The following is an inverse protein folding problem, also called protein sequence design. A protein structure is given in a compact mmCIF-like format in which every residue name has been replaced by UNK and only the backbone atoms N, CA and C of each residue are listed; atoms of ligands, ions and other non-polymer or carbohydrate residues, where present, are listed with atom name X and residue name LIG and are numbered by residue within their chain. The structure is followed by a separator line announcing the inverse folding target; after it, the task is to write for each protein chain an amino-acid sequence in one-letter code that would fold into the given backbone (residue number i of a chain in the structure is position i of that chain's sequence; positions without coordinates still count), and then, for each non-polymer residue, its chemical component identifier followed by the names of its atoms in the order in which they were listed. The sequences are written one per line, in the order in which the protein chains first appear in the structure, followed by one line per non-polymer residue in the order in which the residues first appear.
data_IF_214078412332
#
_entry.id   IF_214078412332
#
_cell.length_a   1.000
_cell.length_b   1.000
_cell.length_c   1.000
_cell.angle_alpha   90.00
_cell.angle_beta   90.00
_cell.angle_gamma   90.00
#
_symmetry.space_group_name_H-M   'P 1'
#
loop_
_entity.id
_entity.type
_entity.pdbx_description
1 polymer ?
#
# COMPACT_ATOMS: atom_id res chain seq x y z
N UNK A 1 4.14 -15.05 5.40
CA UNK A 1 3.57 -14.16 6.56
C UNK A 1 3.62 -15.69 8.21
N UNK A 2 4.03 -14.67 8.99
CA UNK A 2 4.10 -15.51 10.57
C UNK A 2 2.68 -15.19 11.01
N UNK A 3 2.01 -16.15 11.63
CA UNK A 3 0.94 -16.34 12.15
C UNK A 3 0.07 -15.27 12.44
N UNK A 4 0.26 -14.02 13.40
CA UNK A 4 0.27 -13.04 13.50
C UNK A 4 -0.35 -11.97 12.76
N UNK A 5 0.51 -12.14 11.69
CA UNK A 5 0.52 -11.35 10.36
C UNK A 5 -1.25 -11.22 9.50
N UNK A 6 -1.62 -12.92 9.85
CA UNK A 6 -3.29 -13.03 8.88
C UNK A 6 -4.31 -12.40 10.28
N UNK A 7 -3.88 -12.57 11.60
CA UNK A 7 -5.30 -12.04 12.54
C UNK A 7 -4.94 -10.33 12.07
N UNK A 8 -4.07 -10.14 11.80
CA UNK A 8 -3.91 -8.39 11.78
C UNK A 8 -4.66 -8.13 10.39
N UNK A 9 -4.35 -8.97 9.39
CA UNK A 9 -4.92 -9.08 7.73
C UNK A 9 -6.45 -8.97 7.97
N UNK A 10 -6.73 -10.10 9.06
CA UNK A 10 -8.31 -10.23 9.04
C UNK A 10 -8.69 -8.86 9.51
N UNK A 11 -8.43 -8.12 10.59
CA UNK A 11 -8.75 -7.19 11.21
C UNK A 11 -8.74 -5.73 10.62
N UNK A 12 -7.88 -5.60 9.78
CA UNK A 12 -8.10 -4.40 8.89
C UNK A 12 -7.63 -5.07 7.60
N UNK A 13 -8.85 -5.65 7.14
CA UNK A 13 -8.92 -6.49 5.83
C UNK A 13 -9.70 -5.37 4.87
N UNK A 14 -10.36 -4.21 5.42
CA UNK A 14 -10.38 -3.35 4.44
C UNK A 14 -9.67 -2.75 3.66
N UNK A 15 -8.15 -2.68 4.37
CA UNK A 15 -7.14 -1.75 3.94
C UNK A 15 -6.60 -2.97 2.32
N UNK A 16 -6.51 -4.58 2.52
CA UNK A 16 -6.21 -5.34 1.84
C UNK A 16 -6.43 -5.26 0.64
N UNK A 17 -8.26 -5.16 0.55
CA UNK A 17 -8.57 -4.94 -0.31
C UNK A 17 -8.74 -3.90 -1.17
N UNK A 18 -8.33 -2.92 -0.63
CA UNK A 18 -7.59 -0.79 -1.60
C UNK A 18 -6.54 -1.71 -2.11
N UNK A 19 -5.69 -2.48 -1.26
CA UNK A 19 -4.46 -2.17 -2.12
C UNK A 19 -4.57 -3.30 -3.32
N UNK A 20 -5.27 -4.77 -3.19
CA UNK A 20 -5.45 -5.35 -4.78
C UNK A 20 -6.39 -4.40 -5.64
N UNK A 21 -6.82 -3.71 -5.02
CA UNK A 21 -7.87 -2.50 -5.97
C UNK A 21 -6.66 -1.89 -6.74
N UNK A 22 -6.10 -1.47 -6.00
CA UNK A 22 -4.86 -0.30 -6.71
C UNK A 22 -4.05 -0.84 -7.73
N UNK A 23 -3.66 -2.03 -7.52
CA UNK A 23 -3.04 -3.21 -8.36
C UNK A 23 -3.76 -3.36 -9.44
N UNK A 24 -5.35 -3.63 -9.30
CA UNK A 24 -5.98 -3.94 -10.21
C UNK A 24 -5.98 -2.51 -11.63
N UNK A 25 -5.73 -1.15 -10.42
CA UNK A 25 -6.36 -0.05 -11.24
C UNK A 25 -5.27 0.23 -12.45
N UNK A 26 -4.24 -0.29 -11.40
CA UNK A 26 -2.92 0.54 -12.59
C UNK A 26 -3.27 -0.64 -13.66
N UNK A 27 -3.22 -2.17 -13.51
CA UNK A 27 -3.25 -3.15 -14.70
C UNK A 27 -4.44 -2.34 -15.48
N UNK A 28 -5.24 -1.88 -15.08
CA UNK A 28 -6.60 -1.54 -16.06
C UNK A 28 -6.32 -0.36 -16.71
N UNK A 29 -5.57 1.19 -15.99
CA UNK A 29 -5.52 2.02 -16.60
C UNK A 29 -4.10 2.15 -17.89
N UNK A 30 -3.22 0.98 -17.84
CA UNK A 30 -2.44 0.71 -18.62
C UNK A 30 -2.52 -0.29 -19.66
N UNK A 31 -3.59 -1.25 -19.67
CA UNK A 31 -4.26 -2.11 -20.27
C UNK A 31 -3.58 -3.20 -20.24
N UNK A 32 -3.12 -3.65 -19.40
CA UNK A 32 -2.63 -4.83 -18.80
C UNK A 32 -3.70 -5.85 -18.59
N UNK A 33 -4.02 -6.87 -19.35
CA UNK A 33 -4.81 -7.62 -19.19
C UNK A 33 -5.10 -8.83 -17.49
N UNK A 34 -6.01 -8.04 -16.94
CA UNK A 34 -6.10 -9.25 -15.59
C UNK A 34 -6.79 -10.38 -15.59
N UNK A 35 -6.47 -11.75 -15.06
CA UNK A 35 -6.72 -13.04 -15.32
C UNK A 35 -7.55 -13.29 -14.57
N UNK A 36 -6.93 -13.11 -13.08
CA UNK A 36 -7.67 -13.46 -11.83
C UNK A 36 -7.69 -12.51 -10.35
N UNK A 37 -8.35 -11.61 -9.65
CA UNK A 37 -8.22 -11.10 -8.55
C UNK A 37 -9.23 -11.58 -7.28
N UNK A 38 -8.54 -12.05 -5.85
CA UNK A 38 -8.94 -12.37 -4.98
C UNK A 38 -8.70 -11.01 -4.14
N UNK A 39 -9.31 -10.15 -3.72
CA UNK A 39 -9.43 -9.13 -3.39
C UNK A 39 -8.92 -9.13 -1.37
N UNK A 40 -9.95 -10.11 -1.65
CA UNK A 40 -9.17 -10.97 0.16
C UNK A 40 -9.55 -12.21 0.49
N UNK A 41 -8.48 -12.65 1.48
CA UNK A 41 -9.01 -14.14 1.54
C UNK A 41 -8.17 -14.35 2.94
N UNK A 42 -8.32 -14.93 4.06
CA UNK A 42 -7.84 -15.40 5.43
C UNK A 42 -6.84 -16.41 5.00
N UNK A 43 -6.12 -16.49 4.02
CA UNK A 43 -5.01 -17.38 3.19
C UNK A 43 -3.68 -16.53 2.95
N UNK A 44 -2.72 -17.04 3.11
CA UNK A 44 -1.48 -16.63 2.47
C UNK A 44 -1.13 -17.31 0.93
N UNK A 45 -1.45 -16.30 0.18
CA UNK A 45 -1.01 -14.34 0.40
C UNK A 45 -2.67 -14.07 1.17
N UNK A 46 -3.15 -12.67 1.29
CA UNK A 46 -3.82 -12.27 1.87
C UNK A 46 -4.96 -11.67 0.64
N UNK A 47 -4.80 -11.60 -0.32
CA UNK A 47 -5.08 -10.93 -1.45
C UNK A 47 -4.08 -11.15 -2.59
N UNK A 48 -4.72 -10.96 -3.79
CA UNK A 48 -3.81 -11.34 -5.34
C UNK A 48 -4.58 -10.49 -6.49
N UNK A 49 -3.43 -9.87 -7.31
CA UNK A 49 -4.13 -10.00 -8.46
C UNK A 49 -3.09 -10.67 -9.80
N UNK A 50 -3.34 -11.18 -10.57
CA UNK A 50 -3.04 -12.02 -11.18
C UNK A 50 -3.42 -11.25 -12.52
N UNK A 51 -1.90 -11.18 -13.01
CA UNK A 51 -2.23 -10.39 -14.40
C UNK A 51 -1.08 -10.47 -15.58
N UNK A 52 -0.97 -10.08 -16.62
CA UNK A 52 0.07 -10.36 -17.80
C UNK A 52 1.42 -9.61 -17.56
N UNK A 53 2.37 -9.82 -18.08
CA UNK A 53 3.63 -9.18 -17.88
C UNK A 53 3.67 -8.05 -18.13
N UNK A 54 3.79 -6.76 -17.22
CA UNK A 54 3.93 -5.70 -17.95
C UNK A 54 4.66 -5.69 -19.29
N UNK A 55 4.80 -4.91 -20.16
CA UNK A 55 5.56 -5.05 -21.60
C UNK A 55 6.67 -3.78 -21.20
N UNK A 56 6.20 -2.70 -20.68
CA UNK A 56 7.06 -1.17 -20.30
C UNK A 56 7.38 -1.21 -18.68
N UNK A 57 8.58 -0.30 -19.26
CA UNK A 57 9.33 -0.60 -17.78
C UNK A 57 8.18 0.51 -16.22
N UNK A 58 8.07 1.54 -16.91
CA UNK A 58 6.96 2.28 -15.84
C UNK A 58 5.55 1.32 -15.32
N UNK A 59 5.29 0.96 -16.39
CA UNK A 59 3.67 -0.30 -16.05
C UNK A 59 4.58 -1.25 -14.94
N UNK A 60 5.63 -1.92 -14.90
CA UNK A 60 6.09 -2.70 -13.89
C UNK A 60 6.06 -2.23 -12.27
N UNK A 61 6.47 -0.40 -12.53
CA UNK A 61 6.73 0.35 -11.48
C UNK A 61 5.32 0.71 -10.69
N UNK A 62 4.76 0.97 -11.90
CA UNK A 62 3.55 1.65 -11.51
C UNK A 62 2.67 0.88 -10.34
N UNK A 63 1.97 -0.62 -11.38
CA UNK A 63 1.63 -1.74 -10.82
C UNK A 63 1.74 -1.90 -9.50
N UNK A 64 3.49 -2.25 -9.22
CA UNK A 64 4.27 -2.98 -8.19
C UNK A 64 3.69 -1.63 -6.75
N UNK A 65 4.50 -0.01 -7.35
CA UNK A 65 4.32 0.73 -6.18
C UNK A 65 3.54 1.17 -6.06
N UNK A 66 1.94 1.30 -7.16
CA UNK A 66 0.92 1.72 -7.19
C UNK A 66 0.09 1.77 -5.45
N UNK A 67 0.13 0.74 -5.31
CA UNK A 67 -0.76 0.66 -4.00
C UNK A 67 0.01 1.68 -2.70
N UNK A 68 1.29 1.84 -2.76
CA UNK A 68 1.60 2.28 -2.22
C UNK A 68 1.22 4.03 -1.87
N UNK A 69 1.05 4.16 -3.14
CA UNK A 69 1.01 5.49 -3.26
C UNK A 69 -1.15 6.11 -3.10
N UNK A 70 -1.87 5.20 -3.71
CA UNK A 70 -3.08 4.79 -3.95
C UNK A 70 -3.99 4.79 -1.85
N UNK A 71 -3.12 4.04 -1.52
CA UNK A 71 -3.29 3.08 0.06
C UNK A 71 -3.33 4.66 1.03
N UNK A 72 -1.74 4.62 0.48
CA UNK A 72 -0.94 6.36 1.80
C UNK A 72 -2.04 7.68 1.10
N UNK A 73 -2.66 7.82 0.00
CA UNK A 73 -2.95 9.22 -0.24
C UNK A 73 -4.81 9.09 0.62
N UNK A 74 -5.57 7.67 0.41
CA UNK A 74 -6.37 7.59 1.03
C UNK A 74 -6.30 7.18 2.60
N UNK A 75 -5.80 6.78 2.73
CA UNK A 75 -5.23 6.66 4.27
C UNK A 75 -5.17 8.00 5.20
N UNK A 76 -4.05 8.98 4.48
CA UNK A 76 -4.72 10.55 4.50
C UNK A 76 -5.43 11.65 4.20
N UNK A 77 -6.22 11.42 3.23
CA UNK A 77 -7.74 12.04 3.38
C UNK A 77 -9.09 11.26 4.27
N UNK A 78 -9.22 10.09 4.45
CA UNK A 78 -9.64 9.60 5.61
C UNK A 78 -9.43 10.04 6.81
N UNK A 79 -8.17 9.98 6.91
CA UNK A 79 -7.57 10.08 8.88
C UNK A 79 -7.74 11.22 8.57
N UNK A 80 -7.24 12.46 7.95
CA UNK A 80 -7.40 13.98 8.08
C UNK A 80 -8.88 14.29 8.67
N UNK A 81 -9.52 13.72 7.86
CA UNK A 81 -11.27 14.21 8.55
C UNK A 81 -11.62 13.65 10.03
N UNK A 82 -11.65 12.32 10.12
CA UNK A 82 -11.52 12.04 11.44
C UNK A 82 -10.43 13.02 12.38
N UNK A 83 -9.55 12.94 12.36
CA UNK A 83 -8.42 13.29 13.06
C UNK A 83 -8.90 15.03 13.61
N UNK A 84 -9.51 15.77 12.63
CA UNK A 84 -10.31 17.13 12.76
C UNK A 84 -11.12 17.07 13.93
N UNK A 85 -11.39 16.08 13.65
CA UNK A 85 -12.93 15.74 14.82
C UNK A 85 -12.53 15.17 16.21
N UNK A 86 -11.23 14.39 16.41
CA UNK A 86 -10.55 14.34 17.21
C UNK A 86 -9.78 15.51 18.06
N UNK A 87 -9.24 16.05 16.92
CA UNK A 87 -8.55 17.21 17.57
C UNK A 87 -9.11 18.36 18.63
N UNK A 88 -10.55 18.60 17.93
CA UNK A 88 -11.35 19.59 18.39
C UNK A 88 -12.29 18.92 19.34
N UNK A 89 -12.06 18.12 19.85
CA UNK A 89 -13.09 16.96 20.59
C UNK A 89 -14.70 16.94 20.20
N UNK A 90 -14.66 17.03 19.17
CA UNK A 90 -16.09 16.83 18.86
C UNK A 90 -16.30 15.38 17.86
N UNK A 91 -15.63 14.25 18.06
CA UNK A 91 -15.84 13.36 17.23
C UNK A 91 -17.11 12.86 17.86
N UNK A 92 -17.40 11.68 16.85
CA UNK A 92 -18.56 10.68 16.91
C UNK A 92 -18.58 9.12 16.27
N UNK A 93 -19.36 8.64 16.38
CA UNK A 93 -18.87 6.86 15.46
C UNK A 93 -18.54 7.05 14.23
N UNK A 94 -18.68 7.60 13.64
CA UNK A 94 -18.55 7.70 12.14
C UNK A 94 -17.30 8.38 12.35
N UNK A 95 -16.53 9.14 12.71
CA UNK A 95 -15.00 8.90 13.10
C UNK A 95 -14.32 8.14 13.85
N UNK A 96 -14.67 7.37 14.52
CA UNK A 96 -13.92 6.36 14.92
C UNK A 96 -13.85 5.06 13.47
N UNK A 97 -14.73 5.44 13.29
CA UNK A 97 -15.10 4.12 11.97
C UNK A 97 -14.15 4.49 10.82
N UNK A 98 -14.43 6.08 10.66
CA UNK A 98 -13.28 6.48 9.40
C UNK A 98 -12.23 6.46 10.02
N UNK A 99 -11.17 6.40 11.20
CA UNK A 99 -10.01 6.31 11.74
C UNK A 99 -9.68 5.06 12.13
N UNK A 100 -10.65 3.66 12.46
CA UNK A 100 -10.23 2.46 12.21
C UNK A 100 -10.20 1.81 10.06
N UNK A 101 -10.79 2.57 9.76
CA UNK A 101 -10.82 2.57 7.85
C UNK A 101 -9.34 3.33 7.61
N UNK A 102 -8.89 4.52 8.22
CA UNK A 102 -7.54 5.08 7.28
C UNK A 102 -6.91 4.09 7.57
N UNK A 103 -6.79 3.98 9.17
CA UNK A 103 -5.50 3.31 9.62
C UNK A 103 -5.51 1.72 8.77
N UNK A 104 -6.27 1.21 8.57
CA UNK A 104 -6.54 0.17 7.98
C UNK A 104 -6.27 -0.11 6.64
N UNK A 105 -6.29 0.89 6.38
CA UNK A 105 -5.67 1.16 4.41
C UNK A 105 -4.52 1.47 4.58
N UNK A 106 -4.10 2.12 5.44
CA UNK A 106 -2.36 3.10 5.39
C UNK A 106 -1.78 1.82 6.11
N UNK A 107 -2.03 0.58 6.80
CA UNK A 107 -1.60 -0.59 7.60
C UNK A 107 -1.31 -1.54 5.99
N UNK A 108 -2.26 -1.62 5.15
CA UNK A 108 -1.59 -1.98 3.87
C UNK A 108 -0.86 -1.55 2.72
N UNK A 109 -0.38 -0.22 3.15
CA UNK A 109 0.08 0.67 1.74
C UNK A 109 2.02 0.14 1.43
N UNK A 110 2.27 -0.88 2.18
CA UNK A 110 3.75 -0.88 1.64
C UNK A 110 3.73 -2.27 0.66
N UNK A 111 4.46 -1.95 -0.38
CA UNK A 111 4.28 -2.88 -1.21
C UNK A 111 4.83 -4.00 -1.01
N UNK A 112 4.54 -5.35 -1.56
CA UNK A 112 5.07 -6.64 -0.86
C UNK A 112 6.04 -7.69 -1.53
N UNK A 113 6.81 -8.23 -0.56
CA UNK A 113 8.36 -9.17 -1.59
C UNK A 113 8.09 -9.80 -3.09
N UNK A 114 6.43 -9.99 -3.00
CA UNK A 114 5.97 -9.83 -4.56
C UNK A 114 6.47 -8.78 -5.80
N UNK A 115 5.95 -7.91 -5.23
CA UNK A 115 6.12 -6.51 -6.08
C UNK A 115 7.91 -6.32 -5.93
N UNK A 116 8.34 -6.17 -4.86
CA UNK A 116 9.67 -6.25 -5.53
C UNK A 116 10.62 -7.34 -6.03
N UNK A 117 9.95 -8.71 -6.25
CA UNK A 117 10.50 -9.74 -7.40
C UNK A 117 9.94 -9.42 -8.98
N UNK A 118 8.77 -8.93 -8.64
CA UNK A 118 8.53 -8.33 -10.05
C UNK A 118 9.32 -7.15 -10.96
N UNK A 119 9.29 -6.51 -9.93
CA UNK A 119 10.19 -5.35 -10.28
C UNK A 119 11.75 -5.79 -10.78
N UNK A 120 12.28 -6.76 -9.46
CA UNK A 120 13.75 -7.38 -9.89
C UNK A 120 14.36 -7.65 -11.50
N UNK A 121 13.08 -8.78 -11.27
CA UNK A 121 13.08 -9.96 -12.77
C UNK A 121 12.79 -9.09 -14.00
N UNK A 122 11.61 -8.24 -13.92
CA UNK A 122 10.91 -7.51 -15.43
C UNK A 122 12.30 -6.38 -15.45
N UNK A 123 12.78 -5.88 -14.44
CA UNK A 123 13.59 -4.25 -14.91
C UNK A 123 15.19 -4.89 -14.67
N UNK A 124 15.58 -5.44 -13.80
CA UNK A 124 17.24 -5.24 -13.19
C UNK A 124 17.92 -6.55 -13.56
N UNK A 125 16.85 -7.85 -13.98
CA UNK A 125 17.42 -8.95 -14.25
C UNK A 125 17.30 -8.54 -15.95
N UNK A 126 16.48 -8.22 -16.20
CA UNK A 126 16.24 -7.93 -17.51
C UNK A 126 17.26 -8.00 -18.61
N UNK A 127 17.72 -8.00 -20.07
CA UNK A 127 18.79 -8.08 -20.82
C UNK A 127 18.65 -7.29 -21.48
N UNK A 128 16.96 -6.77 -21.69
CA UNK A 128 17.00 -6.10 -22.57
C UNK A 128 16.44 -4.33 -22.40
N UNK A 129 16.29 -4.50 -20.73
CA UNK A 129 16.09 -2.77 -20.06
C UNK A 129 17.14 -2.27 -20.35
N UNK A 130 17.03 -1.14 -20.40
CA UNK A 130 18.36 0.35 -20.46
C UNK A 130 18.86 0.25 -18.81
N UNK A 131 20.36 0.43 -18.90
CA UNK A 131 20.73 0.47 -17.70
C UNK A 131 20.31 1.66 -16.57
N UNK A 132 19.85 3.31 -17.30
CA UNK A 132 19.25 3.80 -16.36
C UNK A 132 18.18 3.62 -16.04
N UNK A 133 17.52 2.47 -16.52
CA UNK A 133 15.79 1.98 -15.62
C UNK A 133 16.13 1.14 -14.97
N UNK A 134 17.59 0.36 -14.98
CA UNK A 134 17.87 -0.64 -14.06
C UNK A 134 18.52 -0.01 -12.31
N UNK A 135 19.26 1.75 -12.65
CA UNK A 135 19.79 2.19 -11.63
C UNK A 135 18.35 3.00 -10.99
N UNK A 136 17.57 3.10 -11.80
CA UNK A 136 15.93 3.90 -11.07
C UNK A 136 15.39 2.93 -10.41
N UNK A 137 15.29 1.45 -10.61
CA UNK A 137 14.36 0.66 -10.27
C UNK A 137 15.12 -0.16 -9.02
N UNK A 138 16.42 -0.27 -9.09
CA UNK A 138 17.16 -1.19 -8.13
C UNK A 138 17.04 -0.43 -6.63
N UNK A 139 16.88 0.84 -6.51
CA UNK A 139 16.38 1.29 -4.82
C UNK A 139 15.56 1.41 -4.60
N UNK A 140 14.23 1.30 -5.50
CA UNK A 140 12.82 0.95 -5.52
C UNK A 140 12.91 -0.52 -4.86
N UNK A 141 13.38 -1.14 -5.51
CA UNK A 141 13.45 -2.46 -4.77
C UNK A 141 13.82 -3.15 -3.00
N UNK A 142 14.97 -2.39 -3.63
CA UNK A 142 16.19 -2.09 -1.83
C UNK A 142 14.36 -1.47 -1.05
N UNK A 143 14.03 -0.79 -1.60
CA UNK A 143 12.99 0.16 -0.92
C UNK A 143 11.94 -0.63 0.17
N UNK A 144 11.58 -1.27 -1.24
CA UNK A 144 10.00 -2.84 -0.72
C UNK A 144 10.64 -3.35 0.26
N UNK A 145 12.02 -3.91 -0.54
CA UNK A 145 12.62 -5.02 0.77
C UNK A 145 13.04 -4.44 2.33
N UNK A 146 13.37 -3.37 2.39
CA UNK A 146 13.54 -2.66 3.68
C UNK A 146 12.57 -2.41 4.21
N UNK A 147 11.00 -1.55 3.59
CA UNK A 147 9.32 -1.74 4.52
C UNK A 147 9.08 -2.70 4.68
N UNK A 148 9.18 -4.31 4.12
CA UNK A 148 8.67 -5.58 4.51
C UNK A 148 9.84 -6.31 5.64
N UNK A 149 10.72 -5.71 5.77
CA UNK A 149 11.70 -6.01 6.85
C UNK A 149 11.15 -5.19 8.18
N UNK A 150 10.47 -4.14 7.84
CA UNK A 150 10.10 -3.71 8.97
C UNK A 150 9.14 -3.61 9.40
N UNK A 151 7.68 -4.20 8.54
CA UNK A 151 6.70 -5.45 8.72
C UNK A 151 6.80 -6.26 9.75
N UNK A 152 7.80 -6.76 10.04
CA UNK A 152 8.04 -7.33 11.19
C UNK A 152 7.90 -6.86 12.59
N UNK A 153 8.08 -5.58 12.79
CA UNK A 153 8.52 -4.39 13.55
C UNK A 153 7.02 -3.38 13.49
N UNK A 154 6.07 -4.34 13.25
CA UNK A 154 4.77 -3.09 12.74
C UNK A 154 4.63 -1.80 12.28
N UNK A 155 5.83 -1.94 11.52
CA UNK A 155 6.24 -0.25 10.39
C UNK A 155 4.77 -0.11 10.15
N UNK A 156 3.77 -0.87 9.12
CA UNK A 156 3.15 -0.95 8.39
C UNK A 156 1.50 -0.17 9.64
N UNK A 157 1.73 -0.42 10.51
CA UNK A 157 0.50 -0.16 11.29
C UNK A 157 0.73 1.62 11.82
N UNK A 158 2.09 1.32 12.63
CA UNK A 158 2.81 2.57 13.01
C UNK A 158 2.73 3.56 11.78
N UNK A 159 3.16 3.46 10.29
CA UNK A 159 3.17 4.52 9.34
C UNK A 159 1.67 4.42 9.31
N UNK A 160 0.81 3.43 9.36
CA UNK A 160 -0.93 3.88 8.73
C UNK A 160 -1.37 5.14 10.19
N UNK A 161 -0.65 4.79 11.22
CA UNK A 161 -1.31 5.65 12.54
C UNK A 161 -0.26 6.82 12.59
N UNK A 162 0.83 6.87 11.47
CA UNK A 162 1.25 8.23 11.63
C UNK A 162 0.88 9.03 10.27
N UNK A 163 0.23 8.74 9.19
CA UNK A 163 -0.49 9.15 8.05
C UNK A 163 -1.64 9.76 8.76
N UNK A 164 -2.58 8.58 9.23
CA UNK A 164 -3.97 8.72 9.52
C UNK A 164 -4.33 9.99 10.80
N UNK A 165 -3.21 10.01 11.75
CA UNK A 165 -3.39 10.56 12.80
C UNK A 165 -2.26 11.64 13.10
N UNK A 166 -0.89 11.18 12.83
CA UNK A 166 -0.04 12.31 13.05
C UNK A 166 0.01 13.26 12.34
N UNK A 167 0.27 12.59 10.82
CA UNK A 167 0.52 13.81 10.10
C UNK A 167 -0.54 15.05 10.03
N UNK A 168 -2.00 15.08 9.94
CA UNK A 168 -3.10 15.41 10.40
C UNK A 168 -2.84 16.67 11.29
N UNK A 169 -2.44 16.00 12.43
CA UNK A 169 -2.27 16.71 13.52
C UNK A 169 -1.16 17.50 14.06
N UNK A 170 -0.06 17.31 13.15
CA UNK A 170 1.24 18.27 12.81
C UNK A 170 0.42 19.28 11.88
N UNK A 171 -0.34 18.98 10.74
CA UNK A 171 -0.56 20.24 10.27
C UNK A 171 -1.47 20.97 10.50
N UNK A 172 -2.62 20.73 11.13
CA UNK A 172 -3.11 21.41 12.39
C UNK A 172 -2.50 22.44 13.10
N UNK A 173 -1.87 21.71 13.39
CA UNK A 173 -0.71 22.68 14.59
C UNK A 173 -0.31 23.76 13.59
N UNK A 174 0.50 23.84 12.76
CA UNK A 174 0.41 24.71 12.17
C UNK A 174 -0.31 26.08 11.55
N UNK A 175 -1.55 25.24 11.37
CA UNK A 175 -2.34 26.09 11.10
C UNK A 175 -3.42 26.97 11.80
N UNK A 176 -3.51 26.48 13.11
CA UNK A 176 -4.44 26.79 13.96
C UNK A 176 -3.68 27.31 14.82
#
# INVERSE_FOLDING_TARGET
MFVPGILISIVTFPGVIVHELAHQLFCRLFKVPVFEVCYFRPENPVGYVLHEPATKVYQTVFISVGPFIINTLLCFIIGFSASLQFKFDSANVLDYLLMYLAISIGAHAFPSTGDANSLWNAVVKSKTTSWLSKIVVTPIVGFIYAGALGSFFWLDIIYGGAVALGLPYLIIKFLV
#
